data_IF_072365024182
#
_entry.id   IF_072365024182
#
_cell.length_a   1.000
_cell.length_b   1.000
_cell.length_c   1.000
_cell.angle_alpha   90.00
_cell.angle_beta   90.00
_cell.angle_gamma   90.00
#
_symmetry.space_group_name_H-M   'P 1'
#
loop_
_entity.id
_entity.type
_entity.pdbx_description
1 polymer ?
#
# COMPACT_ATOMS: atom_id res chain seq x y z
N UNK A 1 -4.29 -1.27 2.93
CA UNK A 1 -3.97 -0.25 3.17
C UNK A 1 -3.88 0.55 1.68
N UNK A 2 -2.82 0.58 0.93
CA UNK A 2 -2.36 1.51 -0.32
C UNK A 2 -3.23 1.76 -1.27
N UNK A 3 -4.00 0.36 -1.63
CA UNK A 3 -5.32 0.52 -2.73
C UNK A 3 -6.58 0.39 -2.27
N UNK A 4 -6.69 0.02 -1.13
CA UNK A 4 -8.03 -0.18 -0.67
C UNK A 4 -9.57 -0.85 -1.02
N UNK A 5 -8.65 -2.06 -1.83
CA UNK A 5 -9.83 -3.31 -1.64
C UNK A 5 -10.53 -3.29 -0.48
N UNK A 6 -11.80 -2.76 -0.55
CA UNK A 6 -12.70 -2.91 0.13
C UNK A 6 -13.45 -4.66 0.69
N UNK A 7 -12.70 -5.53 -0.43
CA UNK A 7 -13.32 -7.07 -0.09
C UNK A 7 -12.09 -8.26 -0.19
N UNK A 8 -11.29 -7.45 1.01
CA UNK A 8 -10.26 -8.95 0.52
C UNK A 8 -10.98 -10.17 1.57
N UNK A 9 -11.01 -11.10 0.51
CA UNK A 9 -11.06 -12.35 1.04
C UNK A 9 -9.88 -13.25 0.54
N UNK A 10 -9.68 -14.37 1.75
CA UNK A 10 -8.87 -15.51 1.25
C UNK A 10 -8.71 -16.08 0.30
N UNK A 11 -10.04 -16.72 -0.78
CA UNK A 11 -10.44 -17.29 -1.78
C UNK A 11 -9.85 -16.63 -3.09
N UNK A 12 -9.23 -15.06 -2.83
CA UNK A 12 -7.98 -14.58 -3.56
C UNK A 12 -7.36 -14.41 -3.44
N UNK A 13 -6.61 -15.20 -2.76
CA UNK A 13 -5.23 -15.70 -2.17
C UNK A 13 -4.32 -17.32 -2.71
N UNK A 14 -3.77 -17.10 -3.97
CA UNK A 14 -2.95 -17.81 -4.20
C UNK A 14 -1.48 -18.01 -3.82
N UNK A 15 -1.01 -19.28 -3.82
CA UNK A 15 0.26 -19.65 -3.71
C UNK A 15 0.94 -20.57 -4.08
N UNK A 16 1.59 -20.21 -4.74
CA UNK A 16 2.95 -21.37 -5.77
C UNK A 16 3.22 -21.85 -5.17
N UNK A 17 4.54 -23.13 -5.67
CA UNK A 17 5.39 -23.92 -5.07
C UNK A 17 6.41 -23.25 -4.24
N UNK A 18 6.51 -22.51 -4.87
CA UNK A 18 7.94 -21.22 -4.54
C UNK A 18 7.44 -20.46 -3.58
N UNK A 19 6.22 -20.77 -2.82
CA UNK A 19 5.75 -19.86 -1.90
C UNK A 19 5.25 -18.07 -1.92
N UNK A 20 5.47 -17.80 -3.49
CA UNK A 20 4.97 -16.87 -3.93
C UNK A 20 3.21 -16.40 -3.45
N UNK A 21 2.81 -15.57 -3.41
CA UNK A 21 1.54 -15.08 -2.90
C UNK A 21 0.98 -14.01 -3.95
N UNK A 22 0.09 -14.67 -4.85
CA UNK A 22 -0.93 -13.75 -5.56
C UNK A 22 -2.22 -13.38 -5.18
N UNK A 23 -1.98 -12.40 -4.99
CA UNK A 23 -3.59 -11.52 -4.47
C UNK A 23 -4.23 -11.38 -6.20
N UNK A 24 -5.53 -11.47 -6.37
CA UNK A 24 -6.50 -11.58 -7.30
C UNK A 24 -7.41 -10.73 -7.07
N UNK A 25 -8.46 -10.39 -8.18
CA UNK A 25 -9.76 -9.62 -8.08
C UNK A 25 -9.78 -8.58 -7.23
N UNK A 26 -9.21 -7.67 -7.64
CA UNK A 26 -8.95 -6.12 -6.98
C UNK A 26 -10.07 -5.44 -7.44
N UNK A 27 -11.49 -6.12 -8.29
CA UNK A 27 -12.74 -5.06 -8.78
C UNK A 27 -13.07 -4.17 -7.89
N UNK A 28 -13.20 -4.20 -6.29
CA UNK A 28 -13.06 -3.13 -5.80
C UNK A 28 -12.18 -2.57 -4.63
N UNK A 29 -10.89 -2.32 -5.55
CA UNK A 29 -10.29 -1.51 -4.82
C UNK A 29 -10.34 0.40 -5.39
N UNK A 30 -9.22 0.57 -4.88
CA UNK A 30 -9.29 2.37 -5.18
C UNK A 30 -10.30 3.12 -4.94
N UNK A 31 -10.75 2.89 -3.94
CA UNK A 31 -11.93 3.95 -3.34
C UNK A 31 -11.17 5.07 -2.69
N UNK A 32 -11.73 5.70 -2.75
CA UNK A 32 -11.32 7.52 -2.36
C UNK A 32 -11.11 7.96 -1.40
N UNK A 33 -11.56 6.69 0.01
CA UNK A 33 -11.14 6.96 1.23
C UNK A 33 -9.36 7.84 1.12
N UNK A 34 -9.26 8.22 2.19
CA UNK A 34 -7.94 9.03 2.44
C UNK A 34 -7.51 8.62 3.75
N UNK A 35 -8.02 7.78 4.85
CA UNK A 35 -7.42 6.82 5.52
C UNK A 35 -7.09 5.36 5.07
N UNK A 36 -6.05 5.03 6.47
CA UNK A 36 -5.70 3.70 6.29
C UNK A 36 -7.15 2.91 6.88
N UNK A 37 -7.53 1.55 5.80
CA UNK A 37 -9.09 1.06 6.85
C UNK A 37 -8.25 0.26 8.34
N UNK A 38 -6.66 -0.29 8.04
CA UNK A 38 -6.34 -0.91 8.77
C UNK A 38 -5.07 -0.64 9.99
N UNK A 39 -4.51 0.57 10.12
CA UNK A 39 -3.48 0.75 10.00
C UNK A 39 -2.58 -0.05 11.54
N UNK A 40 -3.11 -0.76 12.46
CA UNK A 40 -2.72 -1.33 12.95
C UNK A 40 -1.77 -2.78 12.24
N UNK A 41 -2.40 -3.16 10.84
CA UNK A 41 -2.04 -4.00 9.93
C UNK A 41 -0.23 -3.84 9.96
N UNK A 42 0.18 -2.85 9.64
CA UNK A 42 1.39 -2.38 9.35
C UNK A 42 2.57 -2.16 10.22
N UNK A 43 3.08 -3.33 10.67
CA UNK A 43 3.82 -3.68 11.87
C UNK A 43 5.51 -3.63 11.29
N UNK A 44 5.44 -4.45 10.32
CA UNK A 44 6.69 -4.37 9.51
C UNK A 44 6.88 -3.73 7.91
N UNK A 45 7.99 -3.70 7.33
CA UNK A 45 8.28 -3.12 5.55
C UNK A 45 9.06 -3.83 5.25
N UNK A 46 9.58 -4.39 4.26
CA UNK A 46 10.42 -4.57 3.19
C UNK A 46 11.24 -3.46 3.11
N UNK A 47 12.67 -3.65 3.28
CA UNK A 47 13.23 -1.95 2.93
C UNK A 47 13.16 -1.41 1.57
N UNK A 48 13.15 -2.07 0.78
CA UNK A 48 13.10 -1.07 -0.91
C UNK A 48 11.74 -1.16 -0.95
N UNK A 49 10.73 -1.43 -0.83
CA UNK A 49 9.76 -1.42 -0.76
C UNK A 49 9.06 -0.14 0.36
N UNK A 50 9.97 0.36 0.88
CA UNK A 50 9.54 1.20 2.04
C UNK A 50 10.40 2.25 1.26
N UNK A 51 11.50 2.36 0.70
CA UNK A 51 12.14 3.34 -0.33
C UNK A 51 11.17 3.39 -1.67
N UNK A 52 10.75 2.69 -1.91
CA UNK A 52 9.88 3.12 -2.83
C UNK A 52 8.74 3.38 -2.83
N UNK A 53 8.06 3.45 -1.51
CA UNK A 53 7.07 3.93 -0.95
C UNK A 53 7.15 5.47 -0.76
N UNK A 54 8.15 6.43 -0.56
CA UNK A 54 8.93 7.40 0.08
C UNK A 54 9.11 7.91 -1.74
N UNK A 55 9.83 6.94 -2.69
CA UNK A 55 10.42 7.61 -3.70
C UNK A 55 8.78 7.64 -4.98
N UNK A 56 7.17 7.11 -4.32
CA UNK A 56 6.25 6.78 -5.19
C UNK A 56 5.78 8.39 -5.69
N UNK A 57 5.75 8.71 -7.43
CA UNK A 57 5.20 10.17 -7.45
C UNK A 57 3.78 10.13 -8.35
N UNK A 58 2.91 11.22 -7.60
CA UNK A 58 1.96 11.42 -8.05
C UNK A 58 1.44 11.65 -9.36
N UNK A 59 2.42 12.07 -10.20
CA UNK A 59 2.21 12.62 -11.78
C UNK A 59 2.84 10.94 -12.17
N UNK A 60 3.50 10.81 -11.96
CA UNK A 60 4.23 9.22 -12.56
C UNK A 60 3.11 8.33 -12.58
N UNK A 61 2.49 8.27 -11.07
CA UNK A 61 1.35 7.56 -11.11
C UNK A 61 0.14 7.49 -12.05
N UNK A 62 -0.98 8.94 -12.49
CA UNK A 62 -1.60 9.51 -12.55
C UNK A 62 -1.14 9.00 -14.30
N UNK A 63 0.06 9.17 -14.53
CA UNK A 63 0.30 8.78 -15.76
C UNK A 63 0.19 7.28 -15.92
N UNK A 64 0.88 6.45 -15.27
CA UNK A 64 1.12 5.07 -15.17
C UNK A 64 -0.46 4.60 -15.61
N UNK A 65 -1.14 5.06 -14.93
CA UNK A 65 -2.46 4.39 -14.23
C UNK A 65 -3.86 5.31 -15.06
N UNK A 66 -3.61 6.07 -16.11
CA UNK A 66 -4.10 6.56 -17.38
C UNK A 66 -5.07 5.97 -17.84
N UNK A 67 -6.46 6.26 -17.86
CA UNK A 67 -7.31 5.39 -18.12
C UNK A 67 -8.49 4.54 -17.22
N UNK A 68 -7.30 3.87 -16.33
CA UNK A 68 -7.73 3.13 -14.88
C UNK A 68 -8.04 3.97 -13.99
N UNK A 69 -7.39 4.85 -13.63
CA UNK A 69 -7.66 5.85 -12.21
C UNK A 69 -8.27 6.96 -12.93
N UNK A 70 -9.24 7.92 -12.08
CA UNK A 70 -9.43 9.34 -12.13
C UNK A 70 -8.33 9.91 -10.87
N UNK A 71 -8.33 10.96 -11.32
CA UNK A 71 -7.64 12.15 -10.89
C UNK A 71 -7.99 11.98 -9.20
N UNK A 72 -8.91 11.77 -8.54
CA UNK A 72 -9.83 11.64 -7.34
C UNK A 72 -9.07 10.29 -6.22
N UNK A 73 -9.27 9.55 -7.37
CA UNK A 73 -8.62 8.11 -6.88
C UNK A 73 -7.37 8.50 -6.93
N UNK A 74 -6.46 8.74 -7.64
CA UNK A 74 -5.18 8.83 -7.54
C UNK A 74 -4.45 9.73 -6.44
N UNK A 75 -5.54 10.60 -5.94
CA UNK A 75 -5.02 11.55 -4.67
C UNK A 75 -5.38 11.00 -3.40
N UNK A 76 -6.16 9.75 -3.54
CA UNK A 76 -6.84 8.91 -2.09
C UNK A 76 -5.76 7.83 -2.41
N UNK A 77 -4.84 7.24 -3.41
CA UNK A 77 -3.84 6.79 -3.29
C UNK A 77 -2.57 7.27 -2.44
N UNK A 78 -2.62 9.16 -3.42
CA UNK A 78 -1.01 9.60 -2.45
C UNK A 78 -1.19 9.54 -1.19
N UNK A 79 -2.48 9.80 -0.63
CA UNK A 79 -2.94 10.57 0.81
C UNK A 79 -3.10 9.17 1.64
N UNK A 80 -2.86 7.90 1.07
CA UNK A 80 -3.03 6.59 1.89
C UNK A 80 -1.58 6.43 2.04
N UNK A 81 -0.55 6.20 0.75
CA UNK A 81 1.24 6.21 0.82
C UNK A 81 1.73 7.27 1.88
N UNK A 82 1.52 8.64 1.87
CA UNK A 82 1.68 9.38 3.06
C UNK A 82 1.51 9.17 4.23
N UNK A 83 0.34 8.25 5.11
CA UNK A 83 -0.10 8.35 5.87
C UNK A 83 0.73 6.20 5.95
N UNK A 84 0.95 5.94 5.47
CA UNK A 84 1.53 4.36 5.19
C UNK A 84 3.39 4.95 5.78
N UNK A 85 3.65 5.53 5.10
CA UNK A 85 5.13 6.04 4.93
C UNK A 85 5.30 6.87 7.12
N UNK A 86 4.47 7.96 6.63
CA UNK A 86 4.52 8.65 8.61
C UNK A 86 3.76 7.46 9.48
N UNK A 87 3.49 6.65 9.35
CA UNK A 87 3.05 5.71 9.99
C UNK A 87 4.67 4.36 10.57
N UNK A 88 5.31 3.96 9.40
CA UNK A 88 6.34 3.62 9.63
C UNK A 88 7.63 4.52 10.17
N UNK A 89 7.74 5.31 9.64
CA UNK A 89 8.55 6.49 10.39
C UNK A 89 8.52 6.65 11.93
N UNK A 90 7.24 6.21 12.35
CA UNK A 90 6.70 7.07 13.59
C UNK A 90 7.28 5.21 14.49
N UNK A 91 7.35 4.36 13.82
CA UNK A 91 7.64 2.92 14.19
C UNK A 91 8.68 2.54 14.42
N UNK A 92 9.81 3.03 13.26
CA UNK A 92 11.11 3.38 13.39
C UNK A 92 11.63 4.73 14.55
N UNK A 93 10.89 5.60 14.82
CA UNK A 93 11.23 6.58 15.64
C UNK A 93 10.99 5.95 17.32
N UNK A 94 10.24 4.81 17.38
CA UNK A 94 9.57 4.08 18.64
C UNK A 94 10.74 3.10 18.67
N UNK A 95 10.66 2.31 18.19
CA UNK A 95 11.61 0.92 17.87
C UNK A 95 13.12 0.70 17.71
N UNK A 96 13.44 1.41 16.62
CA UNK A 96 14.40 1.47 15.80
C UNK A 96 13.97 0.68 14.81
N UNK A 97 15.29 0.93 13.71
CA UNK A 97 15.44 0.69 12.26
C UNK A 97 15.21 -1.08 11.97
N UNK A 98 15.71 -1.49 12.17
CA UNK A 98 15.49 -3.13 12.41
C UNK A 98 14.59 -3.86 12.96
N UNK A 99 14.14 -3.21 13.96
CA UNK A 99 12.37 -3.94 14.10
C UNK A 99 11.59 -3.89 13.19
N UNK A 100 11.54 -2.49 12.19
CA UNK A 100 10.58 -2.34 11.69
C UNK A 100 10.47 -2.19 9.83
N UNK A 101 11.78 -2.71 10.05
CA UNK A 101 12.59 -2.80 8.37
C UNK A 101 13.61 -3.86 8.24
N UNK A 102 12.83 -4.82 7.14
CA UNK A 102 13.41 -6.60 7.26
C UNK A 102 13.83 -6.27 5.79
#
# INVERSE_FOLDING_TARGET
QLVYDNDPNLTNVLISEDWKIWRIDFTRAFRTFKDLRNPGDLVRCDRQLFEKLKALDANQLAEKTKHYLTKDEVKAVMARRDKIVDRFQKLIAEKGENEVLY
#
